data_IF_201032829365
#
_entry.id   IF_201032829365
#
_cell.length_a   1.000
_cell.length_b   1.000
_cell.length_c   1.000
_cell.angle_alpha   90.00
_cell.angle_beta   90.00
_cell.angle_gamma   90.00
#
_symmetry.space_group_name_H-M   'P 1'
#
loop_
_entity.id
_entity.type
_entity.pdbx_description
1 polymer ?
#
# COMPACT_ATOMS: atom_id res chain seq x y z
N UNK A 1 -17.53 20.73 -6.55
CA UNK A 1 -16.45 21.40 -7.05
C UNK A 1 -15.14 20.20 -7.28
N UNK A 2 -14.52 20.53 -8.21
CA UNK A 2 -13.84 19.55 -8.68
C UNK A 2 -12.02 19.88 -7.86
N UNK A 3 -12.14 18.54 -6.91
CA UNK A 3 -11.27 18.62 -6.04
C UNK A 3 -9.57 18.39 -6.64
N UNK A 4 -8.68 19.20 -5.96
CA UNK A 4 -7.34 18.93 -6.32
C UNK A 4 -6.98 17.80 -5.70
N UNK A 5 -6.42 16.96 -6.88
CA UNK A 5 -5.97 15.28 -6.46
C UNK A 5 -4.66 15.07 -5.99
N UNK A 6 -3.99 15.17 -5.29
CA UNK A 6 -2.47 14.63 -5.21
C UNK A 6 -1.92 13.53 -5.85
N UNK A 7 -1.37 13.47 -6.83
CA UNK A 7 -0.54 12.13 -6.75
C UNK A 7 1.09 11.60 -5.80
N UNK A 8 1.05 11.00 -4.74
CA UNK A 8 2.32 10.68 -4.52
C UNK A 8 2.77 9.78 -4.97
N UNK A 9 4.21 9.63 -5.62
CA UNK A 9 4.69 8.33 -6.13
C UNK A 9 6.55 8.80 -5.62
N UNK A 10 6.82 7.87 -4.48
CA UNK A 10 7.93 7.55 -4.09
C UNK A 10 8.85 6.90 -5.26
N UNK A 11 9.95 7.11 -5.40
CA UNK A 11 10.96 6.97 -6.67
C UNK A 11 12.05 6.39 -5.97
N UNK A 12 12.59 5.45 -6.55
CA UNK A 12 13.98 4.94 -5.84
C UNK A 12 14.34 4.05 -6.59
N UNK A 13 15.61 4.36 -7.56
CA UNK A 13 16.78 2.92 -8.30
C UNK A 13 15.51 2.65 -9.34
N UNK A 14 14.58 2.89 -10.28
CA UNK A 14 13.48 2.35 -10.87
C UNK A 14 13.92 3.28 -12.14
N UNK A 15 14.97 3.28 -13.02
CA UNK A 15 14.67 3.97 -14.04
C UNK A 15 14.22 3.45 -15.51
N UNK A 16 13.96 1.95 -15.56
CA UNK A 16 13.84 1.28 -17.16
C UNK A 16 12.14 1.35 -16.57
N UNK A 17 11.69 2.00 -15.28
CA UNK A 17 9.85 1.80 -15.36
C UNK A 17 9.07 3.46 -15.19
N UNK A 18 9.72 4.09 -14.76
CA UNK A 18 9.57 5.17 -14.23
C UNK A 18 9.04 5.98 -15.12
N UNK A 19 9.15 6.12 -16.09
CA UNK A 19 8.36 6.50 -17.22
C UNK A 19 7.26 6.41 -17.72
N UNK A 20 7.06 5.18 -17.86
CA UNK A 20 6.02 4.11 -17.97
C UNK A 20 4.91 5.17 -16.80
N UNK A 21 5.76 4.88 -15.57
CA UNK A 21 4.31 4.80 -14.27
C UNK A 21 4.31 6.44 -14.24
N UNK A 22 5.19 7.45 -14.35
CA UNK A 22 4.69 8.87 -14.62
C UNK A 22 3.50 9.17 -15.77
N UNK A 23 3.72 8.49 -16.61
CA UNK A 23 2.62 8.93 -17.88
C UNK A 23 1.56 8.25 -17.90
N UNK A 24 0.93 6.94 -17.22
CA UNK A 24 0.25 6.32 -16.90
C UNK A 24 -1.00 7.55 -15.75
N UNK A 25 -0.23 8.12 -15.06
CA UNK A 25 -0.59 9.63 -14.00
C UNK A 25 -0.88 10.68 -14.77
N UNK A 26 0.07 11.04 -16.20
CA UNK A 26 -0.25 12.10 -16.97
C UNK A 26 -1.57 11.91 -17.51
N UNK A 27 -1.80 10.43 -18.27
CA UNK A 27 -2.63 10.45 -19.00
C UNK A 27 -4.00 9.93 -18.14
N UNK A 28 -4.06 10.36 -16.71
CA UNK A 28 -5.62 9.97 -16.31
C UNK A 28 -6.76 11.17 -16.88
N UNK A 29 -7.75 10.18 -16.93
CA UNK A 29 -9.24 10.99 -17.55
C UNK A 29 -9.75 12.30 -16.42
N UNK A 30 -9.44 12.14 -15.21
CA UNK A 30 -9.06 12.94 -14.19
C UNK A 30 -8.16 14.21 -14.46
N UNK A 31 -8.30 15.72 -14.30
CA UNK A 31 -7.05 16.41 -15.20
C UNK A 31 -6.41 16.73 -13.97
N UNK A 32 -7.50 17.24 -12.91
CA UNK A 32 -6.98 18.39 -12.00
C UNK A 32 -6.09 18.04 -10.52
N UNK A 33 -4.83 17.40 -11.20
CA UNK A 33 -4.10 16.88 -10.65
C UNK A 33 -2.65 17.57 -10.04
N UNK A 34 -2.20 17.15 -8.61
CA UNK A 34 -1.03 17.59 -8.31
C UNK A 34 -0.13 16.21 -8.53
N UNK A 35 1.02 16.22 -9.13
CA UNK A 35 1.75 14.99 -9.41
C UNK A 35 3.56 15.54 -8.82
N UNK A 36 3.18 14.57 -7.25
CA UNK A 36 4.27 14.88 -6.28
C UNK A 36 5.12 13.77 -6.47
N UNK A 37 6.80 13.94 -7.44
CA UNK A 37 7.62 12.77 -7.75
C UNK A 37 8.44 13.42 -6.18
N UNK A 38 8.67 11.81 -5.19
CA UNK A 38 9.66 12.40 -4.33
C UNK A 38 11.03 10.80 -4.64
N UNK A 39 11.86 12.03 -4.97
CA UNK A 39 13.11 10.78 -5.29
C UNK A 39 13.88 10.59 -4.24
N UNK A 40 13.97 9.39 -3.50
CA UNK A 40 14.38 9.08 -2.45
C UNK A 40 16.10 9.00 -2.37
N UNK A 41 16.78 9.38 -2.83
CA UNK A 41 18.40 9.35 -3.01
C UNK A 41 18.62 8.44 -3.92
N UNK A 42 18.19 8.26 -5.45
CA UNK A 42 18.34 7.37 -6.31
C UNK A 42 19.42 7.56 -6.82
N UNK A 43 20.37 6.60 -7.11
CA UNK A 43 21.95 6.20 -7.61
C UNK A 43 21.95 6.40 -9.26
N UNK A 44 20.65 5.87 -10.26
CA UNK A 44 20.56 5.60 -11.26
C UNK A 44 20.00 6.81 -11.98
N UNK A 45 18.89 6.60 -13.27
CA UNK A 45 19.04 7.75 -14.24
C UNK A 45 17.51 8.45 -13.65
N UNK A 46 17.15 7.74 -12.27
CA UNK A 46 15.43 8.58 -11.79
C UNK A 46 15.34 10.00 -11.49
N UNK A 47 16.38 10.03 -11.06
CA UNK A 47 16.46 11.92 -10.82
C UNK A 47 15.96 12.45 -12.13
N UNK A 48 17.19 12.39 -13.20
CA UNK A 48 16.91 12.98 -14.60
C UNK A 48 15.50 13.07 -14.83
N UNK A 49 15.09 11.67 -14.97
CA UNK A 49 13.72 11.20 -15.64
C UNK A 49 12.94 12.13 -14.84
N UNK A 50 12.81 12.52 -13.58
CA UNK A 50 11.71 12.92 -12.68
C UNK A 50 11.64 14.79 -13.44
N UNK A 51 12.80 14.90 -13.59
CA UNK A 51 12.91 16.59 -13.97
C UNK A 51 12.68 16.82 -14.80
N UNK A 52 12.80 16.19 -15.86
CA UNK A 52 12.67 16.05 -17.55
C UNK A 52 10.97 16.26 -17.17
N UNK A 53 9.93 15.54 -16.77
CA UNK A 53 8.86 15.54 -16.18
C UNK A 53 8.12 16.83 -15.21
N UNK A 54 9.28 17.26 -14.85
CA UNK A 54 8.48 18.79 -14.20
C UNK A 54 9.15 19.54 -15.16
N UNK A 55 9.64 19.06 -16.21
CA UNK A 55 9.95 20.91 -17.35
C UNK A 55 8.81 20.63 -18.27
N UNK A 56 8.20 19.10 -18.71
CA UNK A 56 7.45 18.73 -19.82
C UNK A 56 5.28 19.13 -19.20
N UNK A 57 5.39 18.98 -17.82
CA UNK A 57 4.13 19.35 -17.49
C UNK A 57 4.29 19.58 -16.51
N UNK A 58 3.42 20.74 -16.09
CA UNK A 58 3.23 22.15 -14.77
C UNK A 58 3.00 21.64 -13.55
N UNK A 59 2.02 20.12 -14.25
CA UNK A 59 1.24 19.59 -12.72
C UNK A 59 2.17 18.80 -11.68
N UNK A 60 3.19 18.24 -12.37
CA UNK A 60 4.93 17.61 -11.83
C UNK A 60 5.26 18.61 -11.06
N UNK A 61 5.81 17.92 -9.79
CA UNK A 61 6.29 18.64 -9.02
C UNK A 61 7.85 17.79 -8.21
N UNK A 62 8.73 18.18 -8.39
CA UNK A 62 9.37 16.58 -7.85
C UNK A 62 10.49 16.76 -6.79
N UNK A 63 10.63 16.33 -5.53
CA UNK A 63 11.48 16.63 -4.39
C UNK A 63 12.43 15.94 -4.51
N UNK A 64 14.04 15.70 -4.53
CA UNK A 64 15.34 15.19 -4.14
C UNK A 64 15.25 14.98 -2.60
N UNK A 65 15.14 13.84 -2.07
CA UNK A 65 15.74 13.50 -0.65
C UNK A 65 17.25 12.84 -0.78
N UNK A 66 17.67 12.73 0.70
CA UNK A 66 18.28 11.34 0.79
C UNK A 66 17.47 10.27 1.13
N UNK A 67 18.24 9.09 0.76
CA UNK A 67 17.53 8.31 0.81
C UNK A 67 17.20 7.34 2.77
N UNK A 68 15.78 7.43 2.92
CA UNK A 68 14.99 7.28 3.99
C UNK A 68 13.86 5.98 4.09
N UNK A 69 13.88 5.66 2.71
CA UNK A 69 13.00 4.59 2.59
C UNK A 69 11.38 5.17 2.41
N UNK A 70 10.62 4.26 1.22
CA UNK A 70 9.66 4.45 0.58
C UNK A 70 8.56 5.06 1.89
N UNK A 71 8.32 4.84 3.19
CA UNK A 71 7.78 4.90 4.17
C UNK A 71 7.92 6.57 4.24
N UNK A 72 9.16 7.21 4.75
CA UNK A 72 9.39 8.41 4.32
C UNK A 72 9.37 9.00 3.78
N UNK A 73 9.60 8.50 2.07
CA UNK A 73 9.13 9.11 1.31
C UNK A 73 7.94 9.30 1.14
N UNK A 74 6.64 8.51 1.54
CA UNK A 74 5.04 8.47 1.11
C UNK A 74 5.15 9.87 1.92
N UNK A 75 5.38 9.72 3.25
CA UNK A 75 5.08 10.88 4.36
C UNK A 75 5.45 12.07 4.14
N UNK A 76 6.45 12.70 3.14
CA UNK A 76 7.09 13.52 2.95
C UNK A 76 6.32 13.78 1.58
N UNK A 77 5.85 12.77 0.74
CA UNK A 77 4.93 13.68 -0.22
C UNK A 77 3.81 14.07 -0.10
N UNK A 78 2.92 13.28 1.25
CA UNK A 78 2.03 14.36 2.05
C UNK A 78 1.66 15.15 2.43
N UNK A 79 3.18 16.14 2.72
CA UNK A 79 3.30 17.10 3.10
C UNK A 79 3.53 18.09 2.22
N UNK A 80 3.71 17.78 1.24
CA UNK A 80 4.21 18.44 -0.04
C UNK A 80 2.79 18.52 -0.98
N UNK A 81 1.88 17.86 -0.12
CA UNK A 81 0.43 17.64 -1.38
C UNK A 81 -0.07 19.20 -1.36
N UNK A 82 -0.69 18.93 -2.50
CA UNK A 82 -1.40 20.45 -2.38
C UNK A 82 -2.94 20.17 -2.28
N UNK A 83 -3.05 19.21 -2.76
CA UNK A 83 -4.41 18.24 -3.05
C UNK A 83 -5.49 18.29 -1.70
N UNK A 84 -6.39 17.92 -1.48
CA UNK A 84 -7.62 17.97 -0.56
C UNK A 84 -7.34 16.17 -0.30
N UNK A 85 -7.36 15.42 -1.40
CA UNK A 85 -7.45 14.11 -1.45
C UNK A 85 -5.68 13.65 -1.91
N UNK A 86 -5.21 12.40 -1.24
CA UNK A 86 -3.84 11.96 -2.20
C UNK A 86 -4.14 10.51 -2.28
N UNK A 87 -3.21 10.27 -3.26
CA UNK A 87 -3.06 8.84 -3.86
C UNK A 87 -2.13 8.45 -3.79
N UNK A 88 -1.74 7.36 -3.64
CA UNK A 88 -0.44 6.70 -3.89
C UNK A 88 0.09 5.82 -5.03
N UNK A 89 1.12 5.95 -5.57
CA UNK A 89 1.82 4.77 -6.89
C UNK A 89 2.79 4.42 -6.84
N UNK A 90 3.19 3.58 -6.82
CA UNK A 90 4.69 2.79 -6.72
C UNK A 90 5.52 3.34 -8.12
N UNK A 91 6.39 3.56 -8.22
CA UNK A 91 7.03 3.89 -9.41
C UNK A 91 7.73 3.08 -10.73
N UNK A 92 7.32 1.60 -10.30
CA UNK A 92 7.39 0.74 -10.81
C UNK A 92 6.47 0.14 -11.44
N UNK A 93 4.91 0.53 -10.76
CA UNK A 93 3.77 0.30 -11.56
C UNK A 93 2.61 1.09 -12.39
N UNK A 94 1.73 0.58 -12.93
CA UNK A 94 1.09 1.78 -13.69
C UNK A 94 -0.58 2.02 -13.31
N UNK A 95 -1.14 3.04 -13.16
CA UNK A 95 -2.31 3.81 -13.26
C UNK A 95 -3.28 3.15 -13.89
N UNK A 96 -4.12 2.17 -14.02
CA UNK A 96 -5.59 2.47 -14.92
C UNK A 96 -5.79 3.90 -15.40
N UNK A 97 -6.10 4.02 -16.66
CA UNK A 97 -6.83 5.52 -17.14
C UNK A 97 -7.78 6.45 -16.40
N UNK A 98 -8.75 5.32 -15.72
CA UNK A 98 -9.90 5.71 -15.18
C UNK A 98 -9.65 5.99 -13.72
N UNK A 99 -8.60 5.38 -13.04
CA UNK A 99 -8.50 5.26 -11.84
C UNK A 99 -8.92 6.44 -10.64
N UNK A 100 -8.04 7.82 -11.81
CA UNK A 100 -8.30 8.50 -10.22
C UNK A 100 -10.15 9.48 -10.46
N UNK A 101 -10.51 8.91 -11.37
CA UNK A 101 -12.12 9.57 -12.02
C UNK A 101 -12.99 8.45 -11.15
N UNK A 102 -12.68 7.19 -11.14
CA UNK A 102 -13.46 6.24 -10.27
C UNK A 102 -13.48 6.50 -8.87
N UNK A 103 -12.39 6.40 -8.59
CA UNK A 103 -12.23 6.86 -6.79
C UNK A 103 -13.08 7.95 -6.34
N UNK A 104 -12.39 9.51 -7.14
CA UNK A 104 -12.66 10.55 -6.85
C UNK A 104 -14.74 10.65 -7.16
N UNK A 105 -15.09 9.87 -7.97
CA UNK A 105 -16.64 10.39 -8.22
C UNK A 105 -17.66 9.32 -7.07
N UNK A 106 -16.61 8.67 -5.99
CA UNK A 106 -17.24 8.04 -5.03
C UNK A 106 -17.07 8.86 -3.81
N UNK A 107 -16.31 9.82 -3.47
CA UNK A 107 -15.52 11.23 -2.50
C UNK A 107 -16.71 11.78 -3.13
N UNK A 108 -17.40 12.22 -4.78
CA UNK A 108 -18.20 13.67 -4.33
C UNK A 108 -19.42 12.56 -4.20
N UNK A 109 -20.26 11.78 -4.53
CA UNK A 109 -21.44 10.87 -3.98
C UNK A 109 -21.38 10.82 -2.90
N UNK A 110 -20.33 10.54 -2.25
CA UNK A 110 -20.48 9.94 -0.54
C UNK A 110 -19.98 10.88 0.50
N UNK A 111 -19.10 11.62 0.15
CA UNK A 111 -18.02 11.94 1.07
C UNK A 111 -17.11 11.32 1.81
N UNK A 112 -16.52 9.98 1.38
CA UNK A 112 -15.92 9.50 2.11
C UNK A 112 -14.63 10.04 2.30
N UNK A 113 -13.83 9.21 3.54
CA UNK A 113 -12.73 9.60 3.67
C UNK A 113 -12.00 8.76 3.08
N UNK A 114 -12.26 7.47 2.93
CA UNK A 114 -11.03 6.89 1.88
C UNK A 114 -12.18 5.77 0.61
N UNK A 115 -11.53 5.83 -0.14
CA UNK A 115 -12.18 5.25 -1.21
C UNK A 115 -11.34 4.24 -1.90
N UNK A 116 -11.38 2.96 -1.74
CA UNK A 116 -10.23 1.86 -2.16
C UNK A 116 -10.63 0.98 -3.67
N UNK A 117 -10.45 0.84 -4.45
CA UNK A 117 -10.20 0.86 -5.62
C UNK A 117 -9.69 -0.65 -5.64
N UNK A 118 -9.48 -1.67 -6.55
CA UNK A 118 -8.93 -3.61 -6.84
C UNK A 118 -7.91 -3.13 -7.54
N UNK A 119 -6.79 -4.13 -8.32
CA UNK A 119 -6.06 -4.11 -9.09
C UNK A 119 -5.80 -5.56 -9.72
N UNK A 120 -4.81 -5.70 -10.80
CA UNK A 120 -4.63 -6.83 -11.83
C UNK A 120 -2.67 -6.78 -11.29
N UNK A 121 -2.66 -8.36 -11.14
CA UNK A 121 -0.79 -8.36 -11.50
C UNK A 121 -0.49 -8.49 -12.90
N UNK A 122 0.37 -7.90 -13.53
CA UNK A 122 0.84 -7.81 -14.46
C UNK A 122 2.39 -8.86 -14.45
N UNK A 123 2.70 -10.26 -14.67
CA UNK A 123 3.60 -10.11 -14.90
C UNK A 123 5.03 -10.53 -15.77
N UNK A 124 5.96 -9.41 -15.60
CA UNK A 124 6.69 -9.41 -16.93
C UNK A 124 7.90 -10.50 -17.32
N UNK A 125 7.99 -11.28 -16.11
CA UNK A 125 8.66 -12.41 -16.22
C UNK A 125 8.29 -13.48 -17.48
N UNK A 126 6.82 -13.74 -17.81
CA UNK A 126 5.59 -14.77 -18.57
C UNK A 126 4.81 -13.48 -19.31
N UNK A 127 4.74 -12.72 -19.05
CA UNK A 127 3.80 -11.45 -19.96
C UNK A 127 2.41 -11.76 -19.69
N UNK A 128 2.19 -11.91 -18.45
CA UNK A 128 0.84 -12.98 -18.21
C UNK A 128 0.13 -12.01 -17.33
N UNK A 129 -1.12 -11.58 -17.79
CA UNK A 129 -2.09 -10.64 -16.30
C UNK A 129 -2.70 -11.65 -15.86
N UNK A 130 -2.59 -11.29 -14.19
CA UNK A 130 -3.29 -12.33 -13.31
C UNK A 130 -4.60 -10.92 -12.71
N UNK A 131 -5.84 -11.99 -13.27
CA UNK A 131 -6.87 -10.85 -12.28
C UNK A 131 -7.38 -11.41 -11.42
N UNK A 132 -8.51 -10.81 -10.72
CA UNK A 132 -8.22 -11.34 -9.10
C UNK A 132 -10.26 -10.72 -9.03
N UNK A 133 -10.78 -10.10 -10.40
CA UNK A 133 -12.09 -9.11 -9.93
C UNK A 133 -12.74 -9.18 -11.25
N UNK A 134 -13.55 -9.70 -11.66
CA UNK A 134 -14.08 -10.50 -13.22
C UNK A 134 -15.52 -9.11 -13.34
N UNK A 135 -16.10 -8.32 -14.35
CA UNK A 135 -16.68 -7.79 -14.71
C UNK A 135 -18.23 -8.09 -14.05
N UNK A 136 -18.12 -9.01 -13.76
CA UNK A 136 -19.62 -9.70 -12.75
C UNK A 136 -19.61 -9.30 -11.36
N UNK A 137 -18.01 -9.18 -10.80
CA UNK A 137 -17.48 -9.09 -9.59
C UNK A 137 -17.62 -7.98 -9.41
N UNK A 138 -18.12 -6.81 -10.36
CA UNK A 138 -17.96 -5.49 -10.13
C UNK A 138 -19.28 -5.38 -8.54
N UNK A 139 -18.98 -4.10 -7.62
CA UNK A 139 -19.69 -3.57 -6.43
C UNK A 139 -19.29 -2.56 -5.78
N UNK A 140 -19.71 -1.93 -5.37
CA UNK A 140 -19.63 -0.17 -4.77
C UNK A 140 -20.50 -0.75 -2.76
N UNK A 141 -19.59 -0.89 -2.27
CA UNK A 141 -19.75 -1.24 -0.95
C UNK A 141 -19.18 0.06 0.14
N UNK A 142 -20.15 0.67 0.94
CA UNK A 142 -19.77 1.27 1.85
C UNK A 142 -19.19 -0.14 3.23
N UNK A 143 -18.25 0.21 3.90
CA UNK A 143 -17.42 -0.67 4.99
C UNK A 143 -16.99 0.22 5.63
N UNK A 144 -17.30 -0.97 6.97
CA UNK A 144 -17.41 -0.50 8.38
C UNK A 144 -15.90 -0.98 8.89
N UNK A 145 -14.96 -0.09 9.77
CA UNK A 145 -13.23 -0.52 10.24
C UNK A 145 -13.83 -2.26 11.14
N UNK A 146 -14.29 -2.91 11.41
CA UNK A 146 -14.66 -4.03 11.29
C UNK A 146 -14.52 -5.10 10.22
N UNK A 147 -15.41 -4.60 9.23
CA UNK A 147 -15.08 -5.53 7.77
C UNK A 147 -13.65 -5.68 6.89
N UNK A 148 -13.54 -3.97 7.09
CA UNK A 148 -11.87 -4.06 6.53
C UNK A 148 -11.07 -4.61 7.18
N UNK A 149 -11.21 -4.65 8.60
CA UNK A 149 -9.76 -5.37 8.83
C UNK A 149 -10.40 -7.12 8.63
N UNK A 150 -12.06 -7.36 8.79
CA UNK A 150 -11.68 -8.72 8.09
C UNK A 150 -10.84 -9.64 6.68
N UNK A 151 -11.34 -8.19 5.78
CA UNK A 151 -11.05 -8.25 4.69
C UNK A 151 -9.68 -8.32 4.51
N UNK A 152 -8.46 -7.65 5.38
CA UNK A 152 -7.36 -7.55 5.43
C UNK A 152 -7.07 -8.85 5.90
N UNK A 153 -7.67 -9.77 6.73
CA UNK A 153 -6.98 -11.04 6.92
C UNK A 153 -7.65 -12.05 6.18
N UNK A 154 -7.85 -11.68 4.81
CA UNK A 154 -7.97 -12.31 3.72
C UNK A 154 -8.44 -14.02 3.63
N UNK A 155 -9.55 -14.01 4.56
CA UNK A 155 -10.45 -15.14 4.64
C UNK A 155 -11.65 -15.32 3.89
N UNK A 156 -11.89 -14.43 3.17
CA UNK A 156 -13.35 -14.61 2.39
C UNK A 156 -12.69 -14.03 0.89
N UNK A 157 -11.77 -13.44 0.86
CA UNK A 157 -11.55 -12.99 -0.94
C UNK A 157 -10.10 -12.92 -1.04
N UNK A 158 -10.09 -13.20 -2.31
CA UNK A 158 -8.75 -14.02 -3.29
C UNK A 158 -8.01 -12.77 -3.15
N UNK A 159 -8.09 -11.46 -2.60
CA UNK A 159 -7.33 -10.32 -3.02
C UNK A 159 -7.02 -9.19 -1.49
N UNK A 160 -7.32 -10.14 -0.53
CA UNK A 160 -6.80 -9.46 0.88
C UNK A 160 -5.80 -8.15 0.88
N UNK A 161 -4.67 -8.56 -0.68
CA UNK A 161 -3.68 -7.24 -0.52
C UNK A 161 -4.25 -6.27 -0.70
N UNK A 162 -5.38 -5.99 -1.73
CA UNK A 162 -6.63 -4.55 -1.73
C UNK A 162 -6.76 -3.48 -0.58
N UNK A 163 -6.62 -4.94 0.55
CA UNK A 163 -7.11 -3.65 1.61
C UNK A 163 -5.71 -3.46 2.70
N UNK A 164 -4.40 -3.92 2.42
CA UNK A 164 -3.48 -3.55 2.70
C UNK A 164 -2.09 -2.62 1.97
N UNK A 165 -2.02 -2.58 0.55
CA UNK A 165 -1.36 -2.10 0.10
C UNK A 165 -2.16 -0.58 -0.13
N UNK A 166 -0.99 0.66 -0.13
CA UNK A 166 -1.66 1.95 0.16
C UNK A 166 -2.35 2.55 -1.53
N UNK A 167 -1.63 1.80 -2.23
CA UNK A 167 -1.98 1.92 -4.14
C UNK A 167 -3.87 1.90 -4.09
N UNK A 168 -4.12 2.73 -5.42
CA UNK A 168 -5.42 2.31 -5.76
C UNK A 168 -6.19 2.55 -4.57
N UNK A 169 -5.80 3.96 -3.58
CA UNK A 169 -6.75 4.40 -2.88
C UNK A 169 -6.45 6.33 -2.24
N UNK A 170 -7.75 6.59 -2.77
CA UNK A 170 -8.25 7.93 -2.60
C UNK A 170 -8.20 8.18 -1.27
N UNK A 171 -7.68 8.43 -0.21
CA UNK A 171 -6.92 8.96 0.99
C UNK A 171 -7.43 10.65 1.14
N UNK A 172 -8.62 11.43 2.17
CA UNK A 172 -8.39 12.52 2.78
C UNK A 172 -7.36 12.87 3.75
N UNK A 173 -6.20 13.75 2.95
CA UNK A 173 -5.55 14.20 3.28
C UNK A 173 -5.01 14.42 4.70
N UNK A 174 -5.91 14.71 5.84
CA UNK A 174 -5.80 15.39 6.83
C UNK A 174 -5.45 14.15 7.70
N UNK A 175 -6.76 12.72 6.83
CA UNK A 175 -6.11 11.47 8.05
C UNK A 175 -4.68 11.01 8.00
N UNK A 176 -4.20 11.39 6.36
CA UNK A 176 -2.30 10.89 6.32
C UNK A 176 -1.74 11.80 7.44
N UNK A 177 -2.37 13.29 7.29
CA UNK A 177 -1.37 13.79 8.10
C UNK A 177 -1.67 13.09 9.91
N UNK A 178 -2.70 12.98 10.20
CA UNK A 178 -2.70 12.19 11.66
C UNK A 178 -1.90 11.01 11.33
N UNK A 179 -2.28 9.88 10.93
CA UNK A 179 -1.35 8.49 10.79
C UNK A 179 -0.36 8.49 9.80
N UNK A 180 0.66 9.25 9.98
CA UNK A 180 1.94 8.71 9.19
C UNK A 180 2.06 7.17 9.15
N UNK A 181 2.96 7.11 7.76
CA UNK A 181 3.56 5.53 7.16
C UNK A 181 4.68 5.20 8.63
N UNK A 182 4.71 4.34 8.91
CA UNK A 182 5.66 3.53 10.05
C UNK A 182 6.77 3.30 9.61
N UNK A 183 8.35 3.94 10.11
CA UNK A 183 9.40 4.13 9.64
C UNK A 183 10.49 2.99 9.77
N UNK A 184 11.40 2.67 9.00
CA UNK A 184 12.42 1.76 9.17
C UNK A 184 12.02 0.44 9.29
N UNK A 185 11.43 -0.27 8.78
CA UNK A 185 10.24 -1.71 8.88
C UNK A 185 9.97 -1.73 7.26
N UNK A 186 10.07 -3.27 6.82
CA UNK A 186 9.17 -4.17 6.02
C UNK A 186 7.73 -4.12 6.78
N UNK A 187 6.63 -4.09 5.49
CA UNK A 187 5.50 -4.32 5.70
C UNK A 187 4.87 -3.00 6.82
N UNK A 188 5.69 -1.78 6.19
CA UNK A 188 4.82 -0.70 6.99
C UNK A 188 3.44 -0.55 6.39
N UNK A 189 3.20 -0.83 5.10
CA UNK A 189 1.76 -0.38 4.99
C UNK A 189 0.87 -1.69 5.65
N UNK A 190 1.16 -3.13 6.48
CA UNK A 190 0.25 -3.86 7.23
C UNK A 190 0.54 -2.92 8.46
N UNK A 191 1.67 -2.42 9.06
CA UNK A 191 1.58 -1.67 10.33
C UNK A 191 0.62 -0.24 10.25
N UNK A 192 0.11 0.20 9.23
CA UNK A 192 -0.37 1.38 8.96
C UNK A 192 -1.82 1.79 8.05
N UNK A 193 -2.12 0.80 7.29
CA UNK A 193 -2.94 0.81 6.92
C UNK A 193 -4.53 0.51 7.95
N UNK A 194 -4.22 -0.15 8.79
CA UNK A 194 -5.43 -0.45 9.91
C UNK A 194 -5.89 0.45 10.38
N UNK A 195 -5.04 1.74 10.88
CA UNK A 195 -4.87 2.82 11.85
C UNK A 195 -5.59 3.89 10.98
N UNK A 196 -5.39 3.84 9.53
CA UNK A 196 -6.16 4.73 8.56
C UNK A 196 -8.14 4.01 8.84
N UNK A 197 -8.09 2.71 8.56
CA UNK A 197 -9.15 2.43 8.67
C UNK A 197 -10.26 2.18 9.65
N UNK A 198 -9.69 2.57 10.69
CA UNK A 198 -10.46 3.13 12.17
C UNK A 198 -10.65 3.82 12.90
N UNK A 199 -9.30 5.25 11.98
CA UNK A 199 -9.54 7.03 11.82
C UNK A 199 -10.49 7.34 10.83
N UNK A 200 -10.55 6.67 9.81
CA UNK A 200 -12.36 7.07 8.97
C UNK A 200 -13.58 7.21 9.47
N UNK A 201 -14.20 7.99 9.00
CA UNK A 201 -15.42 7.50 9.38
C UNK A 201 -15.97 7.16 7.89
N UNK A 202 -16.02 7.38 7.05
CA UNK A 202 -16.47 6.51 6.07
C UNK A 202 -15.34 5.73 4.99
N UNK A 203 -15.96 4.58 4.45
CA UNK A 203 -14.71 4.31 3.45
C UNK A 203 -15.40 3.29 2.42
N UNK A 204 -15.75 3.58 1.03
CA UNK A 204 -15.94 2.94 0.46
C UNK A 204 -15.10 2.05 -0.57
N UNK A 205 -15.88 0.77 -0.89
CA UNK A 205 -14.97 -0.35 -1.94
C UNK A 205 -15.46 0.01 -2.80
N UNK A 206 -14.82 0.30 -3.96
CA UNK A 206 -15.49 -0.18 -5.75
C UNK A 206 -14.24 -1.31 -6.09
N UNK A 207 -15.05 -2.33 -6.55
CA UNK A 207 -14.65 -3.44 -6.53
C UNK A 207 -14.38 -3.38 -8.30
N UNK A 208 -13.09 -2.21 -8.74
CA UNK A 208 -12.74 -2.43 -9.98
C UNK A 208 -11.62 -2.52 -10.14
N UNK A 209 -10.89 -3.35 -11.38
CA UNK A 209 -9.44 -3.14 -11.29
C UNK A 209 -8.96 -2.08 -12.26
N UNK A 210 -8.59 -1.16 -11.38
CA UNK A 210 -7.82 0.44 -11.53
C UNK A 210 -6.40 0.52 -11.79
N UNK A 211 -5.66 -0.47 -11.41
CA UNK A 211 -4.29 -0.41 -10.85
C UNK A 211 -3.93 -1.79 -11.57
N UNK A 212 -2.22 -1.79 -12.15
CA UNK A 212 -1.75 -2.83 -12.91
C UNK A 212 -0.54 -3.03 -11.80
N UNK A 213 -0.63 -3.85 -11.08
CA UNK A 213 0.79 -4.10 -10.03
C UNK A 213 1.80 -4.91 -10.78
N UNK A 214 3.10 -4.26 -11.10
CA UNK A 214 3.53 -5.39 -11.93
C UNK A 214 4.68 -6.09 -11.01
N UNK A 215 5.01 -7.57 -11.31
CA UNK A 215 6.09 -8.21 -10.74
C UNK A 215 7.46 -8.31 -11.59
N UNK A 216 8.26 -7.68 -10.97
CA UNK A 216 9.51 -7.83 -12.12
C UNK A 216 10.31 -8.47 -11.16
N UNK A 217 11.48 -8.55 -11.55
CA UNK A 217 12.65 -8.98 -10.63
C UNK A 217 13.84 -7.88 -10.06
N UNK A 218 14.05 -8.27 -8.63
CA UNK A 218 14.42 -7.00 -8.36
C UNK A 218 13.72 -6.37 -7.28
N UNK A 219 12.71 -6.83 -7.04
CA UNK A 219 11.43 -6.28 -6.16
C UNK A 219 11.68 -6.46 -4.59
N UNK A 220 11.51 -5.51 -4.09
CA UNK A 220 11.81 -5.67 -2.16
C UNK A 220 11.61 -6.88 -1.70
N UNK A 221 9.97 -8.01 -2.27
CA UNK A 221 9.50 -8.43 -1.66
C UNK A 221 10.47 -10.12 -2.54
N UNK A 222 11.09 -9.88 -3.36
CA UNK A 222 12.00 -11.16 -3.59
C UNK A 222 13.62 -10.75 -3.63
N UNK A 223 13.56 -10.02 -1.92
CA UNK A 223 14.85 -10.09 -1.13
C UNK A 223 15.20 -11.15 -0.49
N UNK A 224 16.32 -11.91 -0.18
CA UNK A 224 16.74 -13.32 0.69
C UNK A 224 16.04 -12.89 1.96
N UNK A 225 15.38 -14.58 2.43
CA UNK A 225 14.73 -14.32 3.91
C UNK A 225 15.87 -14.31 4.92
N UNK A 226 15.76 -13.75 5.59
CA UNK A 226 16.59 -13.64 7.03
C UNK A 226 15.98 -13.04 8.52
N UNK A 227 16.42 -13.08 9.83
CA UNK A 227 15.90 -13.06 10.63
C UNK A 227 15.12 -11.38 11.42
N UNK A 228 15.57 -10.50 10.12
CA UNK A 228 15.02 -9.11 10.24
C UNK A 228 13.20 -9.26 10.01
N UNK A 229 12.94 -10.27 9.06
CA UNK A 229 12.00 -10.15 8.43
C UNK A 229 11.01 -10.98 9.72
N UNK A 230 11.60 -11.85 10.60
CA UNK A 230 10.58 -12.54 11.42
C UNK A 230 10.87 -11.38 13.14
N UNK A 231 11.67 -10.72 12.80
CA UNK A 231 11.56 -8.93 13.98
C UNK A 231 10.21 -8.50 13.44
N UNK A 232 10.44 -8.03 12.09
CA UNK A 232 9.38 -6.86 12.05
C UNK A 232 7.64 -7.31 11.77
N UNK A 233 7.50 -8.24 11.39
CA UNK A 233 6.35 -9.59 11.47
C UNK A 233 6.06 -9.07 12.48
N UNK A 234 6.79 -10.18 13.08
CA UNK A 234 6.33 -9.97 15.11
C UNK A 234 5.74 -8.53 15.61
N UNK A 235 6.94 -7.64 15.10
CA UNK A 235 6.32 -6.21 15.98
C UNK A 235 5.33 -5.92 15.07
N UNK A 236 5.02 -5.56 14.08
CA UNK A 236 3.87 -4.86 13.16
C UNK A 236 2.66 -6.02 13.63
N UNK A 237 2.11 -7.42 14.04
CA UNK A 237 1.17 -7.49 14.39
C UNK A 237 1.40 -7.60 15.40
N UNK A 238 1.84 -7.44 16.73
CA UNK A 238 1.79 -7.28 17.90
C UNK A 238 1.29 -5.68 18.09
N UNK A 239 1.42 -4.84 17.53
CA UNK A 239 0.69 -3.30 17.48
C UNK A 239 -0.40 -3.41 16.96
N UNK A 240 -0.65 -3.97 15.75
CA UNK A 240 -1.63 -4.08 15.29
C UNK A 240 -3.45 -4.62 16.15
N UNK A 241 -2.41 -5.87 17.02
CA UNK A 241 -3.46 -6.66 17.23
C UNK A 241 -4.25 -5.31 18.77
N UNK A 242 -2.78 -4.80 19.73
CA UNK A 242 -3.18 -4.13 20.16
C UNK A 242 -4.22 -2.67 19.89
N UNK A 243 -3.76 -2.48 18.70
CA UNK A 243 -4.64 -1.03 17.83
C UNK A 243 -5.95 -1.50 18.21
N UNK A 244 -6.32 -3.22 17.62
CA UNK A 244 -7.31 -3.66 17.02
C UNK A 244 -8.50 -3.07 18.54
N UNK A 245 -7.71 -4.07 19.39
CA UNK A 245 -8.35 -4.43 21.13
C UNK A 245 -8.63 -2.73 21.45
N UNK A 246 -7.75 -2.22 21.71
CA UNK A 246 -7.91 -0.59 21.78
C UNK A 246 -9.03 -0.29 20.86
N UNK A 247 -9.23 -0.36 19.84
CA UNK A 247 -10.69 0.29 19.13
C UNK A 247 -11.67 -0.47 19.26
N UNK A 248 -11.93 -1.17 20.25
CA UNK A 248 -12.59 -2.25 19.90
C UNK A 248 -13.45 -3.16 19.03
N UNK A 249 -12.64 -3.24 18.25
CA UNK A 249 -12.69 -4.07 17.17
C UNK A 249 -12.03 -5.77 17.31
N UNK A 250 -12.97 -6.57 16.88
CA UNK A 250 -13.05 -7.98 16.98
C UNK A 250 -11.79 -8.28 16.01
N UNK A 251 -11.38 -9.12 17.26
CA UNK A 251 -9.81 -9.42 16.53
C UNK A 251 -9.66 -11.13 15.95
N UNK A 252 -10.36 -11.83 16.33
CA UNK A 252 -10.78 -13.28 16.21
C UNK A 252 -10.25 -13.79 14.91
N UNK A 253 -10.51 -13.12 13.80
CA UNK A 253 -10.17 -13.31 12.05
C UNK A 253 -8.52 -12.79 11.95
N UNK A 254 -8.41 -11.37 12.46
CA UNK A 254 -6.90 -11.09 12.74
C UNK A 254 -6.08 -11.97 13.48
N UNK A 255 -6.38 -12.60 14.43
CA UNK A 255 -5.42 -13.40 15.50
C UNK A 255 -5.81 -14.50 14.63
N UNK A 256 -6.21 -15.44 14.03
CA UNK A 256 -5.94 -16.73 12.81
C UNK A 256 -4.82 -16.11 12.23
N UNK A 257 -5.31 -15.31 10.78
CA UNK A 257 -4.30 -14.69 10.75
C UNK A 257 -2.84 -14.91 10.64
N UNK A 258 -2.84 -14.22 11.92
CA UNK A 258 -1.34 -14.07 12.80
C UNK A 258 -0.79 -15.60 13.05
N UNK A 259 -1.63 -16.73 13.45
CA UNK A 259 -1.79 -17.78 13.52
C UNK A 259 -0.72 -18.65 12.31
N UNK A 260 -1.72 -17.93 11.46
CA UNK A 260 -0.67 -18.99 10.38
C UNK A 260 0.30 -18.03 9.07
N UNK A 261 0.61 -16.42 9.29
CA UNK A 261 1.96 -16.37 9.58
C UNK A 261 2.96 -16.50 10.60
N UNK A 262 2.75 -17.33 11.73
CA UNK A 262 3.56 -17.47 12.70
C UNK A 262 4.35 -19.05 12.16
N UNK A 263 3.27 -19.80 11.98
CA UNK A 263 3.67 -21.56 11.46
C UNK A 263 4.62 -21.12 9.70
N UNK A 264 4.01 -20.09 9.14
CA UNK A 264 5.04 -19.56 8.01
C UNK A 264 6.23 -19.54 8.54
N UNK A 265 6.30 -18.35 9.20
CA UNK A 265 7.49 -17.75 9.65
C UNK A 265 8.47 -19.11 10.58
N UNK A 266 7.82 -19.77 11.18
CA UNK A 266 8.25 -20.71 11.80
C UNK A 266 8.65 -22.14 10.72
N UNK A 267 8.54 -22.21 9.84
CA UNK A 267 9.12 -23.22 8.72
C UNK A 267 9.98 -22.67 7.92
N UNK A 268 9.96 -21.01 7.40
CA UNK A 268 10.86 -20.39 7.18
C UNK A 268 12.48 -20.35 7.85
N UNK A 269 11.91 -20.50 9.00
CA UNK A 269 13.30 -20.50 10.37
C UNK A 269 14.19 -21.66 10.09
N UNK A 270 13.21 -22.45 10.07
CA UNK A 270 13.82 -23.86 10.26
C UNK A 270 14.53 -24.20 8.95
N UNK A 271 13.41 -24.02 7.73
CA UNK A 271 14.14 -23.86 6.23
C UNK A 271 16.02 -23.53 6.09
N UNK A 272 15.91 -22.26 6.90
CA UNK A 272 17.07 -21.27 6.79
C UNK A 272 17.96 -21.70 8.36
N UNK A 273 18.08 -22.99 8.53
CA UNK A 273 18.45 -22.95 10.10
C UNK A 273 19.00 -21.87 11.09
N UNK A 274 17.82 -20.95 11.16
CA UNK A 274 17.53 -19.86 12.00
C UNK A 274 17.04 -20.39 13.92
N UNK A 275 16.64 -21.50 13.95
CA UNK A 275 16.06 -21.78 15.36
C UNK A 275 16.54 -21.79 16.18
N UNK A 276 18.16 -21.25 16.53
CA UNK A 276 18.59 -21.12 17.75
C UNK A 276 18.63 -20.00 18.23
N UNK A 277 17.90 -18.92 17.14
CA UNK A 277 17.06 -17.24 17.39
C UNK A 277 16.23 -17.61 18.69
N UNK A 278 16.20 -15.98 19.23
CA UNK A 278 15.24 -15.61 20.34
C UNK A 278 13.77 -15.19 19.25
N UNK A 279 14.04 -14.82 18.06
CA UNK A 279 12.76 -14.40 17.66
C UNK A 279 12.42 -15.94 17.06
N UNK A 280 12.86 -17.13 16.79
CA UNK A 280 12.43 -18.54 16.73
C UNK A 280 11.80 -19.11 17.84
N UNK A 281 11.92 -18.68 19.26
CA UNK A 281 11.18 -18.55 20.63
C UNK A 281 10.26 -18.15 20.86
N UNK A 282 10.26 -16.75 20.20
CA UNK A 282 8.99 -16.10 20.67
C UNK A 282 8.14 -16.42 19.53
N UNK A 283 8.22 -16.53 18.25
CA UNK A 283 7.50 -17.54 17.73
C UNK A 283 6.70 -18.76 18.19
N UNK A 284 7.81 -19.53 18.71
CA UNK A 284 7.21 -20.92 18.74
C UNK A 284 6.16 -20.48 20.89
N UNK A 285 6.55 -19.54 21.25
CA UNK A 285 6.16 -18.70 23.00
C UNK A 285 4.69 -18.15 22.31
N UNK A 286 4.36 -17.83 20.90
CA UNK A 286 3.12 -16.88 20.89
C UNK A 286 1.91 -18.34 20.20
N UNK A 287 2.70 -19.16 19.19
CA UNK A 287 2.21 -20.11 19.04
C UNK A 287 1.33 -21.28 19.79
N UNK A 288 2.05 -21.02 21.00
CA UNK A 288 1.78 -21.99 22.26
C UNK A 288 0.61 -21.35 22.88
N UNK A 289 0.60 -19.83 22.56
CA UNK A 289 -0.27 -19.16 23.58
C UNK A 289 -1.85 -18.87 23.08
N UNK A 290 -1.58 -19.01 21.50
CA UNK A 290 -2.32 -19.01 20.95
C UNK A 290 -3.51 -20.48 21.07
N UNK A 291 -2.82 -21.42 21.37
CA UNK A 291 -3.90 -23.36 21.91
C UNK A 291 -4.59 -22.93 22.60
N UNK A 292 -4.79 -21.83 23.71
CA UNK A 292 -5.37 -21.94 24.54
C UNK A 292 -6.91 -21.02 24.44
#
# INVERSE_FOLDING_TARGET
MEHLISVVIPVYNVENYLEECIQSVLNQTYTNLDIVLVNDGSTDASAEICDRFAELDSRVRVFHTENRGAPQAKNFGVTQALGEYVLFVDSDDIAEKRMVDTLHRQVEETGADIVIGNYFIYDENDGQCKFYVLERDFCIEELSAQELINRQAGYWHLNASAFIMPMFKLFKKDLLLQVPFTNGRRFDDEATIHRLFIKSQKTIFVNDNLYIYRVRQGSIMTSQFDISWVQDILQVFSLKLADLVLAGIDTSVMRTRFINILNEYKYLCETYNLTDTDEYREILFRLDLCKK
#
